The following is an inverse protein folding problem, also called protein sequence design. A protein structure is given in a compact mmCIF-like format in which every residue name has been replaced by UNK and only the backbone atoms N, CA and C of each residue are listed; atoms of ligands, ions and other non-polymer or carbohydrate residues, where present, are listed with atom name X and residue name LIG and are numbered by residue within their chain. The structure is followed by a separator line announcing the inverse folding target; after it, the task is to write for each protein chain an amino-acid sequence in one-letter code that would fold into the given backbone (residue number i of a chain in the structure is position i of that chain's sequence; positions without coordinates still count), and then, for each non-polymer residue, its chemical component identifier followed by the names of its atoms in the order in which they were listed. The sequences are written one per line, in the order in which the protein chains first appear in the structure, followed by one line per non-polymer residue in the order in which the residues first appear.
data_IF_083549110314
#
_entry.id   IF_083549110314
#
_cell.length_a   1.000
_cell.length_b   1.000
_cell.length_c   1.000
_cell.angle_alpha   90.00
_cell.angle_beta   90.00
_cell.angle_gamma   90.00
#
_symmetry.space_group_name_H-M   'P 1'
#
loop_
_entity.id
_entity.type
_entity.pdbx_description
1 polymer ?
#
# COMPACT_ATOMS: atom_id res chain seq x y z
N UNK A 1 -29.69 -20.51 -13.73
CA UNK A 1 -28.63 -20.27 -13.17
C UNK A 1 -29.23 -19.48 -11.37
N UNK A 2 -29.09 -19.95 -10.36
CA UNK A 2 -29.01 -19.28 -9.24
C UNK A 2 -28.47 -17.80 -9.14
N UNK A 3 -28.60 -16.89 -8.81
CA UNK A 3 -28.35 -15.83 -8.90
C UNK A 3 -26.35 -15.43 -7.92
N UNK A 4 -26.25 -16.39 -6.89
CA UNK A 4 -24.72 -16.94 -6.96
C UNK A 4 -24.04 -17.95 -7.65
N UNK A 5 -24.34 -18.10 -8.49
CA UNK A 5 -23.74 -19.12 -9.43
C UNK A 5 -23.17 -18.31 -10.72
N UNK A 6 -24.20 -17.31 -11.37
CA UNK A 6 -24.05 -15.85 -11.75
C UNK A 6 -22.72 -14.92 -11.24
N UNK A 7 -22.76 -14.38 -10.07
CA UNK A 7 -22.35 -13.65 -9.29
C UNK A 7 -20.94 -13.90 -9.26
N UNK A 8 -20.78 -15.52 -9.15
CA UNK A 8 -19.15 -16.28 -8.69
C UNK A 8 -18.80 -15.81 -10.38
N UNK A 9 -19.42 -16.63 -11.40
CA UNK A 9 -18.51 -16.72 -12.63
C UNK A 9 -18.57 -14.67 -13.10
N UNK A 10 -18.82 -13.89 -12.70
CA UNK A 10 -18.92 -12.26 -13.35
C UNK A 10 -17.73 -12.17 -12.58
N UNK A 11 -17.33 -12.78 -10.89
CA UNK A 11 -16.61 -12.34 -10.11
C UNK A 11 -15.31 -12.85 -10.33
N UNK A 12 -15.05 -14.04 -10.98
CA UNK A 12 -14.29 -14.73 -11.92
C UNK A 12 -13.86 -14.44 -12.58
N UNK A 13 -14.67 -13.97 -13.88
CA UNK A 13 -14.20 -12.80 -14.80
C UNK A 13 -13.69 -11.94 -14.97
N UNK A 14 -14.01 -10.74 -13.69
CA UNK A 14 -13.75 -9.30 -13.53
C UNK A 14 -11.93 -10.13 -13.07
N UNK A 15 -11.70 -10.81 -11.77
CA UNK A 15 -10.38 -11.09 -11.81
C UNK A 15 -9.48 -11.58 -12.91
N UNK A 16 -10.24 -12.49 -13.85
CA UNK A 16 -9.22 -12.83 -14.88
C UNK A 16 -8.84 -11.52 -15.60
N UNK A 17 -9.75 -10.75 -16.00
CA UNK A 17 -9.40 -9.46 -16.72
C UNK A 17 -8.30 -8.47 -16.10
N UNK A 18 -8.47 -8.34 -14.81
CA UNK A 18 -7.79 -7.75 -14.22
C UNK A 18 -6.62 -7.96 -14.02
N UNK A 19 -5.95 -9.20 -14.49
CA UNK A 19 -4.64 -9.97 -14.12
C UNK A 19 -4.15 -9.81 -15.60
N UNK A 20 -4.97 -10.36 -16.82
CA UNK A 20 -4.25 -10.46 -18.15
C UNK A 20 -4.19 -9.35 -18.50
N UNK A 21 -5.31 -8.21 -18.25
CA UNK A 21 -5.46 -6.91 -18.69
C UNK A 21 -5.51 -5.83 -17.56
N UNK A 22 -4.35 -5.46 -17.08
CA UNK A 22 -4.28 -4.64 -16.01
C UNK A 22 -4.76 -2.91 -16.38
N UNK A 23 -4.66 -2.48 -17.71
CA UNK A 23 -5.61 -1.38 -18.23
C UNK A 23 -6.90 -1.02 -18.01
N UNK A 24 -7.41 -2.46 -18.22
CA UNK A 24 -9.29 -2.90 -17.81
C UNK A 24 -9.60 -2.67 -16.74
N UNK A 25 -8.69 -3.03 -15.52
CA UNK A 25 -9.03 -3.08 -14.44
C UNK A 25 -10.26 -2.42 -13.89
N UNK A 26 -10.28 -1.37 -14.07
CA UNK A 26 -11.53 0.17 -13.52
C UNK A 26 -12.91 -0.48 -14.68
N UNK A 27 -12.75 -0.55 -15.65
CA UNK A 27 -13.85 -0.59 -16.65
C UNK A 27 -14.61 -2.43 -15.79
N UNK A 28 -13.63 -3.74 -16.05
CA UNK A 28 -14.26 -4.92 -15.72
C UNK A 28 -15.01 -4.45 -14.20
N UNK A 29 -14.37 -3.89 -13.29
CA UNK A 29 -14.75 -3.89 -12.05
C UNK A 29 -16.23 -3.07 -11.88
N UNK A 30 -16.51 -1.88 -12.76
CA UNK A 30 -17.83 -1.03 -12.74
C UNK A 30 -18.58 -1.45 -13.38
N UNK A 31 -18.06 -2.68 -14.84
CA UNK A 31 -18.78 -3.56 -15.16
C UNK A 31 -19.95 -4.30 -14.77
N UNK A 32 -19.30 -5.30 -13.58
CA UNK A 32 -19.32 -5.89 -13.03
C UNK A 32 -20.47 -5.75 -10.92
N UNK A 33 -19.69 -4.32 -11.12
CA UNK A 33 -20.89 -3.56 -10.21
C UNK A 33 -22.12 -3.19 -10.73
N UNK A 34 -22.20 -2.33 -11.91
CA UNK A 34 -23.34 -2.41 -12.51
C UNK A 34 -24.48 -3.75 -12.90
N UNK A 35 -23.56 -4.46 -13.35
CA UNK A 35 -24.50 -6.00 -13.79
C UNK A 35 -25.33 -6.66 -12.24
N UNK A 36 -24.15 -6.07 -11.10
CA UNK A 36 -24.73 -6.64 -9.77
C UNK A 36 -25.92 -5.91 -9.80
N UNK A 37 -26.26 -4.47 -9.93
CA UNK A 37 -27.80 -3.62 -9.74
C UNK A 37 -28.46 -4.35 -10.57
N UNK A 38 -28.15 -4.48 -12.10
CA UNK A 38 -28.90 -4.95 -13.11
C UNK A 38 -29.74 -6.06 -12.90
N UNK A 39 -29.09 -7.01 -12.24
CA UNK A 39 -29.57 -7.89 -11.59
C UNK A 39 -29.88 -8.56 -10.52
N UNK A 40 -30.16 -7.18 -10.16
CA UNK A 40 -30.92 -7.19 -8.63
C UNK A 40 -30.15 -8.19 -7.49
N UNK A 41 -28.94 -8.23 -7.27
CA UNK A 41 -27.74 -9.29 -6.35
C UNK A 41 -27.72 -7.13 -5.61
N UNK A 42 -27.43 -6.41 -5.86
CA UNK A 42 -27.24 -5.29 -5.30
C UNK A 42 -29.02 -4.70 -5.50
N UNK A 43 -28.99 -3.91 -3.99
CA UNK A 43 -30.07 -3.09 -3.98
C UNK A 43 -30.11 -1.85 -4.89
N UNK A 44 -31.53 -1.70 -5.96
CA UNK A 44 -31.27 -0.34 -6.75
C UNK A 44 -31.62 1.01 -6.42
N UNK A 45 -30.90 1.44 -4.49
CA UNK A 45 -31.49 2.57 -4.09
C UNK A 45 -29.98 3.60 -4.16
N UNK A 46 -30.10 4.48 -4.48
CA UNK A 46 -28.69 5.10 -4.88
C UNK A 46 -28.43 5.31 -3.53
N UNK A 47 -28.87 5.82 -2.46
CA UNK A 47 -28.53 5.80 -1.34
C UNK A 47 -27.82 4.43 -0.04
N UNK A 48 -28.47 3.57 -1.12
CA UNK A 48 -27.79 1.96 -0.67
C UNK A 48 -26.24 2.14 -1.20
N UNK A 49 -26.24 2.42 -2.63
CA UNK A 49 -25.21 2.15 -3.02
C UNK A 49 -23.85 3.25 -2.50
N UNK A 50 -24.24 3.97 -2.13
CA UNK A 50 -23.54 5.29 -1.25
C UNK A 50 -23.14 4.89 -0.31
N UNK A 51 -24.02 4.29 0.72
CA UNK A 51 -23.41 4.16 1.92
C UNK A 51 -22.62 2.29 1.90
N UNK A 52 -22.64 1.85 0.93
CA UNK A 52 -21.93 0.63 0.89
C UNK A 52 -20.38 0.82 0.76
N UNK A 53 -19.96 2.35 -0.17
CA UNK A 53 -18.84 3.03 -0.45
C UNK A 53 -18.59 3.15 1.33
N UNK A 54 -16.85 2.68 1.56
CA UNK A 54 -16.19 3.31 2.59
C UNK A 54 -15.47 4.83 2.75
N UNK A 55 -16.34 5.76 2.39
CA UNK A 55 -15.78 7.26 2.37
C UNK A 55 -14.71 7.68 3.27
N UNK A 56 -14.18 6.71 4.09
CA UNK A 56 -13.50 7.41 5.04
C UNK A 56 -12.21 7.21 4.45
N UNK A 57 -12.43 5.45 4.17
CA UNK A 57 -10.78 4.91 3.14
C UNK A 57 -11.12 5.99 1.81
N UNK A 58 -11.72 6.25 0.80
CA UNK A 58 -11.41 7.42 -0.38
C UNK A 58 -11.03 8.35 0.27
N UNK A 59 -11.63 9.42 1.50
CA UNK A 59 -11.08 10.85 1.64
C UNK A 59 -10.07 10.42 2.05
N UNK A 60 -8.90 9.44 2.67
CA UNK A 60 -7.96 8.99 3.28
C UNK A 60 -7.43 9.34 2.28
N UNK A 61 -7.05 8.37 1.14
CA UNK A 61 -5.85 8.45 0.17
C UNK A 61 -6.54 9.56 -0.60
N UNK A 62 -7.57 10.11 -0.85
CA UNK A 62 -7.69 11.48 -1.48
C UNK A 62 -7.18 12.96 -0.73
N UNK A 63 -6.98 12.69 0.23
CA UNK A 63 -6.72 14.15 0.69
C UNK A 63 -5.00 13.82 1.24
N UNK A 64 -4.50 12.49 1.44
CA UNK A 64 -3.13 12.42 1.16
C UNK A 64 -2.63 12.85 0.13
N UNK A 65 -3.31 12.37 -0.76
CA UNK A 65 -2.36 12.40 -2.51
C UNK A 65 -2.24 13.90 -2.51
N UNK A 66 -3.31 14.62 -2.64
CA UNK A 66 -2.98 16.22 -2.18
C UNK A 66 -1.85 16.87 -1.24
N UNK A 67 -2.07 16.30 0.27
CA UNK A 67 -0.83 16.77 0.90
C UNK A 67 0.65 16.25 0.56
N UNK A 68 1.00 15.30 -0.20
CA UNK A 68 2.17 14.72 -1.01
C UNK A 68 2.34 15.29 -1.84
N UNK A 69 1.57 15.64 -2.97
CA UNK A 69 1.87 16.80 -4.02
C UNK A 69 2.54 17.58 -3.39
N UNK A 70 2.12 18.95 -2.74
CA UNK A 70 2.50 20.08 -2.09
C UNK A 70 4.12 19.54 -1.72
N UNK A 71 4.32 18.49 -0.62
CA UNK A 71 5.71 17.87 -0.23
C UNK A 71 6.56 17.47 -1.18
N UNK A 72 5.91 16.73 -2.51
CA UNK A 72 6.62 16.57 -3.89
C UNK A 72 7.28 18.18 -4.20
N UNK A 73 6.51 19.10 -4.53
CA UNK A 73 7.20 20.28 -5.12
C UNK A 73 7.68 21.31 -3.97
N UNK A 74 7.83 20.66 -3.02
CA UNK A 74 8.56 21.23 -1.86
C UNK A 74 10.25 21.28 -2.03
N UNK A 75 10.64 19.91 -2.81
CA UNK A 75 11.72 19.63 -2.75
C UNK A 75 12.64 19.11 -1.60
N UNK A 76 11.49 18.74 -0.63
CA UNK A 76 11.73 18.39 0.84
C UNK A 76 12.69 17.27 0.54
N UNK A 77 11.78 15.97 0.29
CA UNK A 77 12.24 14.71 -0.50
C UNK A 77 13.98 14.46 -1.13
N UNK A 78 13.88 15.63 -1.70
CA UNK A 78 15.31 15.49 -2.67
C UNK A 78 16.53 15.79 -1.90
N UNK A 79 16.15 16.81 -0.66
CA UNK A 79 16.89 17.35 0.22
C UNK A 79 17.36 16.37 1.18
N UNK A 80 16.14 15.48 1.77
CA UNK A 80 16.40 14.68 2.90
C UNK A 80 17.35 13.13 2.31
N UNK A 81 17.22 12.47 0.74
CA UNK A 81 18.16 11.74 -0.54
C UNK A 81 19.08 12.38 0.23
N UNK A 82 19.79 13.83 -0.06
CA UNK A 82 21.01 14.17 -0.01
C UNK A 82 21.75 13.99 1.23
N UNK A 83 21.02 14.20 2.10
CA UNK A 83 21.59 14.24 3.28
C UNK A 83 21.79 12.93 3.81
N UNK A 84 21.27 11.80 3.56
CA UNK A 84 21.48 10.66 3.43
C UNK A 84 23.17 9.99 2.67
N UNK A 85 23.08 10.61 1.22
CA UNK A 85 24.25 10.53 0.47
C UNK A 85 25.26 10.75 0.86
N UNK A 86 25.24 12.22 1.86
CA UNK A 86 26.81 12.49 2.48
C UNK A 86 27.14 11.64 3.80
N UNK A 87 26.72 10.84 4.34
CA UNK A 87 26.59 10.00 5.03
C UNK A 87 26.91 8.46 4.73
N UNK A 88 26.87 8.20 2.90
CA UNK A 88 27.47 6.84 2.50
C UNK A 88 28.61 6.88 2.41
N UNK A 89 29.67 5.59 2.88
CA UNK A 89 30.89 5.44 2.46
C UNK A 89 30.93 4.97 1.32
N UNK A 90 30.10 3.93 0.57
CA UNK A 90 29.69 3.62 -0.86
C UNK A 90 28.57 2.90 -1.46
N UNK A 91 28.49 2.90 -2.81
CA UNK A 91 27.38 2.52 -3.04
C UNK A 91 26.36 1.47 -2.98
N UNK A 92 27.09 0.41 -2.26
CA UNK A 92 26.29 -0.25 -1.83
C UNK A 92 25.42 0.32 -0.26
N UNK A 93 25.78 0.93 0.62
CA UNK A 93 25.44 1.83 1.23
C UNK A 93 24.38 2.62 1.16
N UNK A 94 24.08 3.57 -0.52
CA UNK A 94 23.29 4.35 -0.91
C UNK A 94 21.97 3.56 -1.19
N UNK A 95 22.29 2.27 -2.21
CA UNK A 95 21.48 1.76 -2.39
C UNK A 95 20.56 1.02 -0.90
N UNK A 96 21.07 0.74 -0.04
CA UNK A 96 20.39 0.23 1.25
C UNK A 96 19.69 1.23 2.16
N UNK A 97 20.49 2.49 2.09
CA UNK A 97 19.52 3.61 2.92
C UNK A 97 18.95 4.45 2.29
N UNK A 98 19.19 4.40 0.73
CA UNK A 98 18.14 5.48 -0.01
C UNK A 98 17.10 4.48 0.02
N UNK A 99 16.87 2.69 0.14
CA UNK A 99 15.78 1.93 0.17
C UNK A 99 14.81 2.00 1.44
N UNK A 100 15.26 2.41 2.52
CA UNK A 100 14.72 1.85 3.76
C UNK A 100 14.68 3.58 4.43
N UNK A 101 15.15 4.83 3.74
CA UNK A 101 14.25 5.95 3.45
C UNK A 101 13.12 5.90 2.76
N UNK A 102 13.47 5.23 1.39
CA UNK A 102 12.30 5.55 0.98
C UNK A 102 11.34 4.70 1.60
N UNK A 103 11.42 3.71 2.34
CA UNK A 103 10.85 2.82 3.07
C UNK A 103 9.92 3.58 4.05
N UNK A 104 10.57 4.19 4.80
CA UNK A 104 10.55 4.81 6.10
C UNK A 104 9.78 6.17 5.46
N UNK A 105 9.67 6.80 4.26
CA UNK A 105 8.91 7.66 4.04
C UNK A 105 7.30 7.13 3.17
N UNK A 106 7.53 5.59 3.25
CA UNK A 106 5.82 5.16 2.63
C UNK A 106 5.08 4.64 3.53
N UNK A 107 5.85 4.52 4.80
CA UNK A 107 5.47 4.67 5.87
C UNK A 107 4.06 5.58 6.70
N UNK A 108 4.36 6.61 5.75
CA UNK A 108 3.46 7.88 5.80
C UNK A 108 3.17 8.45 4.55
N UNK A 109 3.49 8.09 3.44
CA UNK A 109 2.96 8.50 2.06
C UNK A 109 3.11 7.45 1.53
N UNK A 110 1.95 7.25 0.39
CA UNK A 110 1.49 6.36 -0.92
C UNK A 110 2.44 5.81 -1.92
N UNK A 111 3.08 4.23 -1.24
CA UNK A 111 4.20 3.52 -2.09
C UNK A 111 4.70 4.09 -3.40
N UNK A 112 3.34 4.54 -4.55
CA UNK A 112 3.61 5.01 -5.43
C UNK A 112 3.68 6.12 -5.49
N UNK A 113 3.50 7.26 -4.95
CA UNK A 113 4.13 8.44 -4.45
C UNK A 113 5.27 8.51 -4.21
N UNK A 114 5.56 7.76 -3.38
CA UNK A 114 7.27 7.38 -2.80
C UNK A 114 8.20 6.83 -4.08
N UNK A 115 8.05 6.18 -4.34
CA UNK A 115 8.70 5.73 -5.94
C UNK A 115 8.87 6.59 -6.76
N UNK A 116 7.80 7.45 -6.84
CA UNK A 116 7.49 8.55 -8.04
C UNK A 116 9.02 9.78 -7.27
N UNK A 117 8.87 10.49 -6.26
CA UNK A 117 9.41 10.74 -5.46
C UNK A 117 10.94 10.44 -5.23
N UNK A 118 11.39 9.34 -5.23
CA UNK A 118 12.79 9.24 -4.57
C UNK A 118 13.89 8.04 -5.56
N UNK A 119 12.71 7.64 -6.86
CA UNK A 119 13.72 7.09 -7.48
C UNK A 119 13.94 8.14 -8.37
N UNK A 120 13.65 9.08 -8.36
CA UNK A 120 14.47 10.53 -9.69
C UNK A 120 15.90 10.63 -9.01
N UNK A 121 15.91 10.72 -7.87
CA UNK A 121 17.14 11.02 -7.22
C UNK A 121 18.08 9.75 -7.18
N UNK A 122 17.46 8.40 -6.94
CA UNK A 122 18.10 7.55 -7.33
C UNK A 122 18.88 7.32 -8.38
N UNK A 123 17.72 7.83 -9.76
CA UNK A 123 18.72 7.70 -11.09
C UNK A 123 19.92 9.10 -11.19
N UNK A 124 19.35 10.04 -10.82
CA UNK A 124 20.53 10.84 -10.81
C UNK A 124 21.71 10.63 -10.53
N UNK A 125 21.83 9.47 -9.13
CA UNK A 125 22.68 9.44 -8.27
C UNK A 125 23.68 8.16 -9.51
N UNK A 126 22.99 7.37 -9.83
CA UNK A 126 23.42 6.47 -10.91
C UNK A 126 24.26 6.68 -12.38
N UNK A 127 23.40 7.58 -12.55
CA UNK A 127 24.11 8.00 -13.68
C UNK A 127 24.96 9.23 -13.22
N UNK A 128 25.23 9.39 -12.30
CA UNK A 128 26.47 10.73 -11.92
C UNK A 128 28.00 9.93 -11.50
N UNK A 129 27.71 8.72 -10.94
CA UNK A 129 28.27 7.51 -10.66
C UNK A 129 28.85 6.17 -11.63
N UNK A 130 28.26 6.41 -12.83
CA UNK A 130 27.92 5.48 -14.24
C UNK A 130 27.50 4.12 -13.45
N UNK A 131 26.90 3.51 -12.75
CA UNK A 131 26.06 2.35 -12.51
C UNK A 131 24.41 2.42 -12.79
N UNK A 132 24.53 1.18 -13.19
CA UNK A 132 23.09 0.92 -13.53
C UNK A 132 22.17 1.69 -12.27
N UNK A 133 21.16 1.68 -12.23
CA UNK A 133 20.13 2.44 -11.58
C UNK A 133 19.36 1.15 -11.38
N UNK A 134 19.41 -0.31 -11.43
CA UNK A 134 18.50 -1.43 -12.04
C UNK A 134 18.25 -1.51 -10.42
N UNK A 135 19.66 -1.83 -9.50
CA UNK A 135 19.30 -2.42 -8.02
C UNK A 135 18.90 -0.91 -7.76
N UNK A 136 19.37 0.00 -7.78
CA UNK A 136 18.90 1.20 -6.86
C UNK A 136 16.92 1.32 -6.71
N UNK A 137 16.65 1.16 -8.07
CA UNK A 137 15.29 1.53 -7.94
C UNK A 137 14.22 0.54 -7.66
N UNK A 138 14.88 -0.88 -8.16
CA UNK A 138 13.85 -1.98 -7.24
C UNK A 138 14.04 -1.93 -5.97
N UNK A 139 15.15 -1.98 -5.63
CA UNK A 139 15.39 -1.47 -3.90
C UNK A 139 14.14 -0.77 -3.33
N UNK A 140 14.42 0.61 -3.72
CA UNK A 140 13.56 2.07 -3.52
C UNK A 140 12.02 1.39 -3.28
N UNK A 141 11.65 0.20 -4.78
CA UNK A 141 9.88 -0.06 -4.71
C UNK A 141 9.45 -1.19 -3.88
N UNK A 142 10.62 -2.31 -3.84
CA UNK A 142 10.51 -3.24 -2.37
C UNK A 142 10.21 -2.78 -1.26
N UNK A 143 11.24 -1.94 -1.13
CA UNK A 143 10.85 -1.12 0.45
C UNK A 143 10.00 -0.40 0.69
N UNK A 144 9.66 0.07 -0.42
CA UNK A 144 8.41 1.21 -0.17
C UNK A 144 7.33 0.85 -0.03
N UNK A 145 6.88 -0.29 -0.62
CA UNK A 145 5.32 -1.28 -0.70
C UNK A 145 6.31 -2.32 0.70
N UNK A 146 7.02 -2.15 0.97
CA UNK A 146 6.96 -2.95 3.02
C UNK A 146 6.81 -2.41 3.71
N UNK A 147 7.44 -0.96 3.65
CA UNK A 147 6.87 -0.51 5.29
C UNK A 147 5.48 0.64 4.50
N UNK A 148 5.45 0.74 3.32
CA UNK A 148 3.37 1.12 3.26
C UNK A 148 2.58 0.45 4.30
N UNK A 149 2.80 -0.78 4.68
CA UNK A 149 2.09 -1.30 5.42
C UNK A 149 2.24 -1.01 7.37
N UNK A 150 3.22 -0.80 7.06
CA UNK A 150 3.36 0.15 9.02
C UNK A 150 2.52 0.71 9.22
N UNK A 151 2.05 1.83 8.82
CA UNK A 151 0.68 2.53 9.39
C UNK A 151 -0.09 2.54 8.66
N UNK A 152 -1.20 3.17 9.50
CA UNK A 152 -2.45 3.36 8.73
C UNK A 152 -2.21 4.10 7.18
N UNK A 153 -1.80 4.88 7.13
CA UNK A 153 -1.53 5.99 6.27
C UNK A 153 -0.60 5.78 4.70
N UNK A 154 0.49 4.70 5.31
CA UNK A 154 1.22 4.43 4.31
C UNK A 154 0.77 3.41 3.00
N UNK A 155 0.30 2.75 3.34
CA UNK A 155 -0.52 1.90 1.97
C UNK A 155 -1.95 1.75 1.59
N UNK A 156 -2.99 2.20 0.60
CA UNK A 156 -4.14 1.44 0.39
C UNK A 156 -4.26 0.55 0.89
N UNK A 157 -3.85 -0.83 0.98
CA UNK A 157 -4.25 -2.01 1.94
C UNK A 157 -4.51 -1.52 3.27
N UNK A 158 -3.60 -0.74 4.24
CA UNK A 158 -3.79 -0.26 5.36
C UNK A 158 -4.64 0.09 5.88
N UNK A 159 -5.13 1.24 4.88
CA UNK A 159 -6.20 2.04 4.95
C UNK A 159 -7.31 1.38 5.02
N UNK A 160 -7.03 0.44 3.99
CA UNK A 160 -8.52 -0.53 3.89
C UNK A 160 -8.80 -1.30 4.99
N UNK A 161 -7.82 -1.81 5.33
CA UNK A 161 -8.09 -2.68 7.23
C UNK A 161 -8.42 -2.20 7.96
N UNK A 162 -7.64 -1.00 7.85
CA UNK A 162 -8.14 0.13 9.10
C UNK A 162 -9.34 0.52 9.22
N UNK A 163 -9.94 1.08 7.51
CA UNK A 163 -11.67 1.00 7.58
C UNK A 163 -12.20 0.24 7.90
N UNK A 164 -11.98 -0.76 7.19
CA UNK A 164 -12.96 -2.32 7.20
C UNK A 164 -12.77 -2.55 9.09
N UNK A 165 -11.93 -2.96 9.59
CA UNK A 165 -11.65 -3.32 11.13
C UNK A 165 -11.81 -2.04 11.94
N UNK A 166 -12.04 -0.99 11.88
CA UNK A 166 -12.50 0.68 12.27
C UNK A 166 -11.45 0.36 13.22
N UNK A 167 -10.03 0.43 12.91
CA UNK A 167 -8.68 0.57 13.27
C UNK A 167 -8.68 2.01 13.09
N UNK A 168 -8.14 2.56 14.63
CA UNK A 168 -7.26 3.86 14.50
C UNK A 168 -5.62 4.20 14.16
N UNK A 169 -4.98 5.57 14.07
CA UNK A 169 -3.54 5.15 13.77
C UNK A 169 -3.23 4.60 15.13
N UNK A 170 -3.09 4.81 16.31
CA UNK A 170 -2.12 4.46 17.50
C UNK A 170 -2.59 2.80 17.48
N UNK A 171 -3.35 2.01 16.79
CA UNK A 171 -3.79 0.66 17.14
C UNK A 171 -2.76 0.02 15.74
N UNK A 172 -1.94 0.94 14.75
CA UNK A 172 -1.22 0.23 14.19
C UNK A 172 -0.11 -0.12 14.61
N UNK A 173 0.49 0.73 15.63
CA UNK A 173 2.01 0.62 16.83
C UNK A 173 1.40 0.05 18.20
N UNK A 174 0.37 -0.44 18.65
CA UNK A 174 -0.47 -0.62 19.36
C UNK A 174 -1.78 -1.36 19.65
N UNK A 175 -2.55 -2.34 19.69
CA UNK A 175 -3.60 -2.71 19.68
C UNK A 175 -3.32 -3.52 20.90
N UNK A 176 -4.90 -3.52 21.60
CA UNK A 176 -4.98 -4.37 22.56
C UNK A 176 -4.13 -4.30 24.14
N UNK A 177 -3.35 -3.53 23.92
CA UNK A 177 -1.72 -3.67 24.57
C UNK A 177 -0.59 -4.49 24.30
N UNK A 178 -1.03 -5.15 23.19
CA UNK A 178 -0.03 -5.59 22.24
C UNK A 178 0.88 -4.95 21.12
N UNK A 179 1.94 -5.33 20.44
CA UNK A 179 2.87 -4.85 19.38
C UNK A 179 2.21 -4.80 18.31
N UNK A 180 1.33 -3.87 17.43
CA UNK A 180 0.75 -3.96 16.42
C UNK A 180 1.76 -4.40 15.02
N UNK A 181 1.03 -3.80 13.39
CA UNK A 181 1.89 -3.96 12.28
C UNK A 181 3.16 -3.35 12.25
N UNK A 182 3.03 -2.21 13.07
CA UNK A 182 4.15 -1.30 12.67
C UNK A 182 5.49 -2.08 13.01
N UNK A 183 5.44 -2.89 14.20
CA UNK A 183 6.42 -3.57 14.60
C UNK A 183 6.44 -4.56 13.66
N UNK A 184 5.61 -5.08 13.06
CA UNK A 184 6.08 -6.20 12.17
C UNK A 184 6.13 -5.96 10.60
N UNK A 185 6.38 -5.04 10.54
CA UNK A 185 7.62 -4.44 8.92
C UNK A 185 8.34 -3.80 9.45
N UNK A 186 8.46 -3.16 10.29
CA UNK A 186 9.65 -2.28 10.75
C UNK A 186 10.65 -3.84 10.70
N UNK A 187 10.88 -5.12 11.81
CA UNK A 187 11.35 -6.13 11.88
C UNK A 187 11.51 -6.78 10.26
N UNK A 188 10.57 -6.77 10.06
CA UNK A 188 10.70 -7.11 8.28
C UNK A 188 11.66 -6.35 7.70
N UNK A 189 11.70 -5.05 7.57
CA UNK A 189 12.50 -4.04 7.22
C UNK A 189 13.93 -4.30 8.00
N UNK A 190 14.01 -4.34 8.79
CA UNK A 190 15.48 -4.60 9.50
C UNK A 190 16.13 -6.31 8.83
N UNK A 191 15.37 -6.90 8.77
CA UNK A 191 15.65 -8.35 8.28
C UNK A 191 15.72 -8.12 6.97
N UNK A 192 15.25 -7.25 5.94
CA UNK A 192 15.91 -7.15 4.87
C UNK A 192 17.79 -6.56 4.62
N UNK A 193 17.95 -5.97 5.45
CA UNK A 193 19.23 -5.39 5.12
C UNK A 193 20.17 -6.40 5.14
N UNK A 194 20.67 -7.17 5.77
CA UNK A 194 22.01 -8.65 5.68
C UNK A 194 21.29 -8.73 3.85
N UNK A 195 20.36 -9.62 3.45
CA UNK A 195 19.53 -9.74 2.56
C UNK A 195 20.50 -8.41 1.29
N UNK A 196 19.99 -7.57 1.45
CA UNK A 196 20.53 -6.12 0.36
C UNK A 196 21.73 -5.82 0.75
N UNK A 197 22.67 -6.58 1.77
CA UNK A 197 23.93 -6.48 1.85
C UNK A 197 24.74 -8.03 1.60
N UNK A 198 24.35 -8.46 1.10
CA UNK A 198 24.80 -9.79 0.20
C UNK A 198 24.83 -10.22 -1.07
N UNK A 199 23.52 -9.43 -1.29
CA UNK A 199 23.07 -8.72 -3.28
C UNK A 199 23.58 -7.73 -3.74
N UNK A 200 24.54 -6.82 -3.18
CA UNK A 200 24.56 -5.83 -3.62
C UNK A 200 26.44 -5.86 -2.93
N UNK A 201 26.88 -6.47 -2.66
CA UNK A 201 28.29 -6.37 -1.70
C UNK A 201 29.40 -6.53 -3.00
N UNK A 202 28.99 -6.34 -4.40
CA UNK A 202 29.68 -5.90 -5.26
C UNK A 202 29.97 -4.29 -5.36
N UNK A 203 28.92 -4.03 -5.28
CA UNK A 203 29.03 -2.28 -5.48
C UNK A 203 29.67 -1.76 -4.51
N UNK A 204 30.95 -1.38 -4.38
CA UNK A 204 31.84 -0.81 -3.10
C UNK A 204 32.80 0.76 -3.38
N UNK A 205 32.04 0.70 -5.03
CA UNK A 205 33.00 2.28 -5.23
C UNK A 205 32.64 3.75 -4.39
N UNK A 206 33.17 4.49 -4.52
CA UNK A 206 33.19 5.38 -3.33
C UNK A 206 32.48 6.33 -4.03
N UNK A 207 31.34 7.16 -3.64
CA UNK A 207 30.87 7.88 -3.30
C UNK A 207 30.76 9.42 -3.13
N UNK A 208 31.01 10.49 -4.07
CA UNK A 208 31.33 11.84 -3.84
C UNK A 208 29.86 12.28 -4.00
N UNK A 209 30.21 13.97 -2.72
CA UNK A 209 28.69 14.20 -1.91
C UNK A 209 28.22 15.16 -3.41
N UNK A 210 27.08 15.41 -3.33
CA UNK A 210 26.35 16.23 -4.22
C UNK A 210 25.80 17.33 -4.05
N UNK A 211 25.87 18.04 -5.33
CA UNK A 211 25.22 19.35 -4.52
C UNK A 211 23.83 19.46 -3.79
N UNK A 212 23.22 20.60 -3.28
CA UNK A 212 22.72 20.62 -2.23
C UNK A 212 21.33 21.05 -2.67
N UNK A 213 20.34 20.23 -2.87
CA UNK A 213 18.94 20.98 -3.13
C UNK A 213 18.60 21.96 -2.33
N UNK A 214 18.13 23.18 -2.82
CA UNK A 214 17.11 24.52 -2.04
C UNK A 214 15.98 24.00 -1.82
N UNK A 215 15.32 23.95 -0.52
CA UNK A 215 14.17 23.56 -0.35
C UNK A 215 12.66 24.76 -0.45
N UNK A 216 11.65 24.48 -1.65
CA UNK A 216 11.33 25.72 -1.63
C UNK A 216 10.43 26.33 -0.63
N UNK A 217 10.33 25.49 0.36
CA UNK A 217 9.33 25.77 1.53
C UNK A 217 9.20 24.93 2.57
N UNK A 218 9.08 24.93 3.86
CA UNK A 218 8.48 23.82 4.82
C UNK A 218 7.46 23.48 5.19
N UNK A 219 6.54 24.32 4.67
CA UNK A 219 5.49 24.52 5.22
C UNK A 219 3.95 23.06 5.12
N UNK A 220 4.71 22.22 3.70
CA UNK A 220 4.18 20.92 3.24
C UNK A 220 4.96 19.80 4.01
N UNK A 221 6.13 19.84 4.42
CA UNK A 221 6.30 19.02 5.42
C UNK A 221 5.73 19.28 6.79
N UNK A 222 5.79 20.41 7.41
CA UNK A 222 4.64 20.58 8.45
C UNK A 222 3.34 20.24 8.25
N UNK A 223 2.68 20.29 7.13
CA UNK A 223 1.41 19.94 6.96
C UNK A 223 1.12 18.42 7.09
N UNK A 224 2.38 17.53 6.57
CA UNK A 224 2.32 16.00 6.35
C UNK A 224 2.50 15.64 7.71
N UNK A 225 3.61 16.51 8.64
CA UNK A 225 3.29 16.03 10.39
C UNK A 225 2.20 16.58 11.10
N UNK A 226 1.63 17.40 10.52
CA UNK A 226 0.41 17.73 11.11
C UNK A 226 -0.71 16.88 10.41
N UNK A 227 -0.67 15.99 9.73
CA UNK A 227 -1.86 14.81 9.71
C UNK A 227 -1.24 13.82 10.59
N UNK A 228 0.08 13.23 10.72
CA UNK A 228 0.26 12.38 11.64
C UNK A 228 -0.01 12.91 13.13
N UNK A 229 0.12 13.83 13.34
CA UNK A 229 -0.29 14.45 14.71
C UNK A 229 -1.68 14.53 15.18
N UNK A 230 -2.33 14.41 13.75
CA UNK A 230 -3.89 15.21 14.07
C UNK A 230 -4.75 13.48 14.20
N UNK A 231 -4.00 12.41 13.49
CA UNK A 231 -4.45 11.30 13.36
C UNK A 231 -4.19 10.21 14.98
N UNK A 232 -3.21 10.71 15.52
CA UNK A 232 -2.69 10.15 16.76
C UNK A 232 -3.66 10.87 17.92
N UNK A 233 -3.67 12.17 18.00
CA UNK A 233 -4.97 12.98 18.85
C UNK A 233 -6.03 12.67 18.46
N UNK A 234 -6.71 12.21 17.32
CA UNK A 234 -7.95 11.30 17.14
C UNK A 234 -8.13 10.69 17.76
N UNK A 235 -6.65 8.91 17.85
CA UNK A 235 -7.02 8.27 18.61
C UNK A 235 -7.43 8.43 20.24
N UNK A 236 -7.09 8.99 20.15
CA UNK A 236 -7.33 9.13 22.10
C UNK A 236 -8.18 9.47 22.64
N UNK A 237 -9.24 10.46 21.08
CA UNK A 237 -10.53 10.97 21.65
C UNK A 237 -11.72 9.95 21.60
N UNK A 238 -12.51 9.78 22.64
CA UNK A 238 -13.70 8.30 22.72
C UNK A 238 -14.44 9.13 21.85
N UNK A 239 -15.22 8.15 20.88
CA UNK A 239 -16.62 8.00 20.04
C UNK A 239 -16.20 8.69 19.26
N UNK A 240 -15.11 8.63 18.53
CA UNK A 240 -14.61 9.72 17.52
C UNK A 240 -15.57 8.90 16.21
N UNK A 241 -16.43 10.15 14.89
CA UNK A 241 -17.10 9.43 14.35
C UNK A 241 -16.04 8.86 13.00
N UNK A 242 -17.24 7.57 12.52
CA UNK A 242 -15.53 6.60 12.08
C UNK A 242 -15.23 7.09 10.57
N UNK A 243 -15.66 8.29 10.20
CA UNK A 243 -15.35 9.34 8.66
C UNK A 243 -13.77 10.10 9.51
N UNK A 244 -13.44 10.17 11.08
CA UNK A 244 -12.77 11.62 11.04
C UNK A 244 -11.20 11.45 10.36
N UNK A 245 -10.90 9.69 10.50
CA UNK A 245 -9.31 9.96 9.72
C UNK A 245 -9.35 10.67 8.12
N UNK A 246 -10.69 10.32 7.24
CA UNK A 246 -10.43 11.18 6.27
C UNK A 246 -10.80 12.52 6.44
N UNK A 247 -11.67 12.81 7.20
CA UNK A 247 -11.81 14.13 7.45
C UNK A 247 -10.38 15.03 7.65
N UNK A 248 -9.65 14.32 8.57
CA UNK A 248 -8.41 15.38 8.74
C UNK A 248 -7.36 15.19 7.83
N UNK A 249 -7.78 14.15 7.02
CA UNK A 249 -6.56 14.50 5.50
C UNK A 249 -7.26 15.28 4.81
N UNK A 250 -8.87 15.22 4.29
CA UNK A 250 -9.35 16.60 3.34
C UNK A 250 -8.84 17.94 4.09
N UNK A 251 -9.01 18.19 5.69
CA UNK A 251 -9.15 19.20 5.55
C UNK A 251 -7.50 20.32 5.68
N UNK A 252 -6.67 19.21 6.07
CA UNK A 252 -5.51 19.76 5.98
C UNK A 252 -4.63 19.47 4.53
N UNK A 253 -5.16 19.02 3.64
CA UNK A 253 -5.07 19.23 1.88
C UNK A 253 -6.32 20.56 1.50
N UNK A 254 -7.19 20.26 2.19
CA UNK A 254 -7.29 21.81 1.89
C UNK A 254 -6.52 22.91 2.28
N UNK A 255 -6.01 23.21 3.30
CA UNK A 255 -5.31 23.93 3.99
C UNK A 255 -3.93 24.12 3.37
N UNK A 256 -3.57 22.87 2.74
CA UNK A 256 -1.96 23.35 1.76
C UNK A 256 -2.70 23.87 0.71
N UNK A 257 -3.66 23.41 0.20
CA UNK A 257 -4.46 24.41 -0.95
C UNK A 257 -4.39 26.04 -1.03
N UNK A 258 -5.19 26.36 -0.12
CA UNK A 258 -5.13 27.69 0.68
C UNK A 258 -4.22 27.93 0.98
N UNK A 259 -3.14 27.56 1.69
CA UNK A 259 -1.68 28.38 1.62
C UNK A 259 -1.50 28.72 0.64
N UNK A 260 -0.92 27.69 -0.99
CA UNK A 260 -0.17 27.66 -1.67
C UNK A 260 -0.97 28.96 -2.89
N UNK A 261 -2.05 28.88 -2.84
CA UNK A 261 -3.50 29.93 -3.19
C UNK A 261 -2.78 31.60 -3.31
N UNK A 262 -3.09 31.53 -1.45
CA UNK A 262 -2.88 32.47 -0.42
C UNK A 262 -1.44 33.42 -0.76
N UNK A 263 -0.44 32.24 -0.19
CA UNK A 263 0.58 33.09 0.15
C UNK A 263 1.74 32.83 -1.52
N UNK A 264 1.46 31.84 -2.15
CA UNK A 264 2.26 31.84 -3.37
C UNK A 264 2.02 32.25 -4.37
N UNK A 265 0.76 32.40 -4.71
CA UNK A 265 -0.37 33.43 -5.73
C UNK A 265 0.12 32.05 -7.08
N UNK A 266 0.04 31.08 -6.50
CA UNK A 266 0.43 30.04 -7.89
C UNK A 266 -0.92 29.68 -8.24
N UNK A 267 -2.05 29.74 -8.88
CA UNK A 267 -3.46 28.91 -9.30
C UNK A 267 -3.20 27.87 -10.12
N UNK A 268 -2.12 27.65 -10.67
CA UNK A 268 -1.52 26.57 -11.34
C UNK A 268 -1.42 25.16 -10.66
N UNK A 269 -0.70 25.53 -9.48
CA UNK A 269 -0.72 24.44 -8.42
C UNK A 269 -1.94 23.91 -7.76
N UNK A 270 -2.74 24.92 -7.98
CA UNK A 270 -3.85 24.07 -7.42
C UNK A 270 -4.73 23.54 -7.94
N UNK A 271 -4.94 23.35 -9.58
CA UNK A 271 -5.31 22.79 -10.36
C UNK A 271 -4.73 20.97 -10.34
N UNK A 272 -2.82 21.64 -10.54
CA UNK A 272 -1.97 19.99 -10.49
C UNK A 272 -2.06 19.34 -9.84
N UNK A 273 -2.36 19.63 -8.37
CA UNK A 273 -2.80 18.75 -6.81
C UNK A 273 -4.06 17.90 -7.04
N UNK A 274 -5.16 18.52 -7.47
CA UNK A 274 -6.46 18.42 -7.97
C UNK A 274 -5.91 17.30 -9.00
N UNK A 275 -5.07 16.99 -10.31
CA UNK A 275 -4.83 16.53 -10.59
C UNK A 275 -4.15 15.33 -10.77
N UNK A 276 -3.46 15.63 -9.71
CA UNK A 276 -2.33 14.45 -8.90
C UNK A 276 -3.13 13.54 -8.02
N UNK A 277 -4.34 13.35 -8.25
CA UNK A 277 -5.16 12.53 -7.50
C UNK A 277 -5.49 11.25 -8.26
N UNK A 278 -5.10 10.36 -7.61
CA UNK A 278 -5.25 8.83 -8.69
C UNK A 278 -6.38 8.63 -8.98
N UNK A 279 -7.14 9.02 -9.97
CA UNK A 279 -8.75 8.92 -9.75
C UNK A 279 -8.79 7.36 -10.32
N UNK A 280 -7.71 6.56 -10.95
CA UNK A 280 -8.31 5.52 -11.16
C UNK A 280 -8.27 4.70 -9.99
N UNK A 281 -7.46 4.61 -9.22
CA UNK A 281 -7.36 3.89 -7.64
C UNK A 281 -8.59 4.51 -6.75
N UNK A 282 -9.30 5.69 -7.01
CA UNK A 282 -10.36 5.99 -6.15
C UNK A 282 -11.38 5.55 -7.09
N UNK A 283 -11.70 4.81 -8.25
CA UNK A 283 -12.79 4.54 -8.94
C UNK A 283 -12.55 2.67 -8.60
N UNK A 284 -11.80 2.37 -8.74
CA UNK A 284 -11.48 0.87 -8.40
C UNK A 284 -12.02 0.64 -7.16
N UNK A 285 -11.40 1.40 -5.71
CA UNK A 285 -12.03 1.31 -4.92
C UNK A 285 -13.51 1.35 -4.80
N UNK A 286 -14.24 2.08 -4.76
CA UNK A 286 -15.89 2.59 -4.92
C UNK A 286 -15.98 1.61 -5.53
N UNK A 287 -15.83 0.98 -7.14
CA UNK A 287 -16.65 -0.10 -7.58
C UNK A 287 -16.31 -1.63 -6.99
N UNK A 288 -15.10 -1.79 -6.34
CA UNK A 288 -14.76 -3.10 -5.40
C UNK A 288 -15.72 -2.99 -4.38
N UNK A 289 -16.27 -2.60 -3.54
CA UNK A 289 -16.40 -2.27 -2.14
C UNK A 289 -18.63 -2.46 -2.78
N UNK A 290 -18.97 -2.18 -4.16
CA UNK A 290 -19.70 -2.36 -4.59
C UNK A 290 -20.22 -3.66 -4.87
N UNK A 291 -19.21 -4.53 -5.89
CA UNK A 291 -18.87 -5.55 -5.99
C UNK A 291 -18.81 -6.42 -4.46
N UNK A 292 -17.46 -5.64 -3.82
CA UNK A 292 -17.80 -7.11 -2.54
C UNK A 292 -19.09 -7.25 -1.53
N UNK A 293 -19.39 -6.33 -1.84
CA UNK A 293 -21.27 -5.97 -0.95
C UNK A 293 -21.77 -7.04 -1.72
N UNK A 294 -21.86 -7.51 -3.39
CA UNK A 294 -23.03 -7.93 -3.96
C UNK A 294 -22.69 -9.64 -3.72
N UNK A 295 -21.30 -9.79 -3.72
CA UNK A 295 -20.79 -11.52 -3.52
C UNK A 295 -21.36 -11.34 -2.54
N UNK A 296 -21.16 -10.62 -1.14
CA UNK A 296 -21.33 -10.67 0.44
C UNK A 296 -22.89 -10.97 0.37
N UNK A 297 -23.69 -10.51 -0.35
CA UNK A 297 -25.49 -10.70 -0.11
C UNK A 297 -25.76 -11.98 -0.85
N UNK A 298 -25.44 -12.88 -2.06
CA UNK A 298 -25.16 -13.71 -2.18
C UNK A 298 -24.84 -14.65 -1.41
N UNK A 299 -23.97 -14.09 -0.46
CA UNK A 299 -23.42 -15.54 0.69
C UNK A 299 -22.13 -16.41 0.29
N UNK A 300 -21.99 -15.39 -1.25
CA UNK A 300 -20.11 -16.11 -1.84
C UNK A 300 -19.17 -16.24 -0.85
N UNK A 301 -18.87 -14.66 0.34
CA UNK A 301 -17.90 -14.87 1.27
C UNK A 301 -18.23 -16.26 2.33
N UNK A 302 -19.09 -16.23 2.78
CA UNK A 302 -19.95 -17.67 3.82
C UNK A 302 -18.99 -18.80 2.93
N UNK A 303 -19.55 -19.08 1.62
CA UNK A 303 -19.13 -20.42 1.09
C UNK A 303 -16.97 -20.09 1.36
N UNK A 304 -16.51 -19.26 0.59
CA UNK A 304 -15.10 -19.02 0.80
C UNK A 304 -15.05 -19.19 2.10
N UNK A 305 -15.40 -18.96 3.29
CA UNK A 305 -14.81 -18.88 4.61
C UNK A 305 -14.92 -20.63 5.24
N UNK A 306 -16.12 -20.81 4.66
CA UNK A 306 -16.03 -22.49 5.23
C UNK A 306 -15.07 -23.37 4.44
N UNK A 307 -14.85 -22.85 2.70
CA UNK A 307 -13.68 -23.79 2.07
C UNK A 307 -12.04 -23.70 2.85
N UNK A 308 -12.06 -22.56 3.63
CA UNK A 308 -10.59 -21.92 3.55
C UNK A 308 -10.45 -23.01 5.31
N UNK A 309 -11.60 -22.98 5.92
CA UNK A 309 -11.81 -23.59 7.32
C UNK A 309 -11.85 -25.13 7.27
N UNK A 310 -12.33 -25.57 6.21
CA UNK A 310 -12.27 -26.95 6.27
C UNK A 310 -10.57 -27.32 5.12
N UNK A 311 -9.96 -26.47 4.82
CA UNK A 311 -8.75 -26.73 4.36
C UNK A 311 -7.76 -26.81 5.53
N UNK A 312 -8.21 -25.97 6.45
CA UNK A 312 -7.21 -25.62 7.46
C UNK A 312 -7.84 -26.46 8.89
N UNK A 313 -8.62 -27.15 9.24
CA UNK A 313 -9.59 -27.83 9.83
C UNK A 313 -9.47 -27.18 10.83
N UNK A 314 -8.97 -27.91 12.21
CA UNK A 314 -8.67 -26.99 13.88
C UNK A 314 -7.88 -26.75 13.64
N UNK A 315 -6.48 -26.40 12.86
CA UNK A 315 -5.35 -25.86 12.99
C UNK A 315 -5.78 -24.77 12.78
N UNK A 316 -5.42 -24.04 13.77
CA UNK A 316 -5.29 -22.12 13.82
C UNK A 316 -3.98 -22.08 13.06
N UNK A 317 -2.90 -22.57 13.44
CA UNK A 317 -1.44 -22.50 13.06
C UNK A 317 -1.56 -22.37 11.34
N UNK A 318 -2.20 -23.90 11.31
CA UNK A 318 -2.06 -24.37 9.30
C UNK A 318 -2.74 -22.94 8.64
N UNK A 319 -3.76 -22.47 9.64
CA UNK A 319 -4.67 -21.95 9.01
C UNK A 319 -4.58 -20.69 8.81
N UNK A 320 -3.49 -19.90 9.70
CA UNK A 320 -3.25 -18.87 9.47
C UNK A 320 -1.68 -19.01 8.55
N UNK A 321 -1.23 -19.82 8.65
CA UNK A 321 0.06 -20.32 7.83
C UNK A 321 -0.58 -19.98 6.08
N UNK A 322 -1.67 -20.99 6.02
CA UNK A 322 -2.47 -20.67 4.58
C UNK A 322 -2.84 -19.26 4.20
N UNK A 323 -3.36 -18.45 4.80
CA UNK A 323 -4.27 -17.03 4.66
C UNK A 323 -2.49 -15.91 4.31
N UNK A 324 -1.53 -16.70 5.29
CA UNK A 324 -0.45 -15.29 5.00
C UNK A 324 0.50 -16.10 3.47
N UNK A 325 1.14 -17.00 3.59
CA UNK A 325 1.73 -17.77 2.37
C UNK A 325 0.87 -18.03 1.32
N UNK A 326 -0.84 -17.63 1.25
CA UNK A 326 -1.54 -17.88 0.10
C UNK A 326 -1.52 -16.22 -0.49
N UNK A 327 -1.53 -15.65 0.61
CA UNK A 327 -1.98 -14.22 0.71
C UNK A 327 -0.13 -13.81 -0.36
N UNK A 328 1.00 -14.29 0.10
CA UNK A 328 2.29 -13.82 -0.76
C UNK A 328 2.36 -14.35 -2.15
N UNK A 329 2.08 -15.55 -2.48
CA UNK A 329 1.71 -16.10 -3.90
C UNK A 329 -0.02 -15.30 -4.55
N UNK A 330 -0.71 -15.40 -4.72
CA UNK A 330 -1.43 -14.71 -4.57
C UNK A 330 -1.57 -13.12 -5.41
N UNK A 331 -0.84 -12.33 -4.22
CA UNK A 331 -0.43 -11.04 -4.25
C UNK A 331 0.84 -10.44 -5.11
N UNK A 332 1.73 -11.76 -5.50
CA UNK A 332 2.80 -11.83 -6.44
C UNK A 332 2.21 -11.32 -8.11
N UNK A 333 1.21 -12.01 -8.44
CA UNK A 333 0.34 -12.18 -9.40
C UNK A 333 -1.13 -10.92 -9.70
N UNK A 334 -1.39 -10.73 -8.46
CA UNK A 334 -2.94 -9.91 -8.64
C UNK A 334 -2.41 -8.86 -7.43
N UNK A 335 -2.73 -7.52 -8.35
CA UNK A 335 -2.32 -6.17 -7.29
C UNK A 335 -3.20 -6.66 -6.12
N UNK A 336 -2.60 -5.96 -4.84
CA UNK A 336 -2.73 -5.84 -3.46
C UNK A 336 -3.87 -5.33 -3.13
N UNK A 337 -4.54 -4.46 -3.78
CA UNK A 337 -5.60 -3.60 -3.25
C UNK A 337 -6.96 -4.63 -3.59
N UNK A 338 -7.54 -5.05 -4.43
CA UNK A 338 -8.62 -5.76 -4.82
C UNK A 338 -8.36 -7.29 -4.31
N UNK A 339 -6.90 -7.61 -3.88
CA UNK A 339 -7.38 -8.84 -2.89
C UNK A 339 -7.11 -8.57 -1.64
N UNK A 340 -6.68 -7.50 -0.90
CA UNK A 340 -6.87 -7.25 0.11
C UNK A 340 -8.67 -7.09 0.65
N UNK A 341 -9.37 -6.32 -0.59
CA UNK A 341 -10.46 -5.74 -0.35
C UNK A 341 -11.67 -7.32 -0.28
N UNK A 342 -10.79 -8.10 -0.69
CA UNK A 342 -11.98 -9.55 -1.15
C UNK A 342 -11.53 -10.06 0.13
N UNK A 343 -10.14 -10.17 0.67
CA UNK A 343 -9.95 -11.03 1.63
C UNK A 343 -10.61 -10.61 3.37
N UNK A 344 -10.83 -9.46 3.33
CA UNK A 344 -10.76 -9.48 4.78
C UNK A 344 -12.28 -9.29 5.36
N UNK A 345 -13.56 -9.62 4.48
CA UNK A 345 -15.05 -9.77 4.96
C UNK A 345 -14.67 -11.98 5.08
N UNK A 346 -14.11 -12.08 4.10
CA UNK A 346 -13.87 -13.77 4.16
C UNK A 346 -13.10 -14.56 5.44
N UNK A 347 -12.32 -13.24 5.33
CA UNK A 347 -11.23 -13.43 7.15
C UNK A 347 -12.77 -13.43 8.07
N UNK A 348 -13.82 -12.22 8.38
CA UNK A 348 -14.42 -11.94 9.13
C UNK A 348 -15.15 -13.39 9.41
N UNK A 349 -15.81 -14.09 8.08
CA UNK A 349 -16.88 -14.97 8.08
C UNK A 349 -15.65 -16.16 8.83
N UNK A 350 -14.61 -16.31 8.38
CA UNK A 350 -13.64 -17.74 9.03
C UNK A 350 -13.86 -17.36 10.90
N UNK A 351 -13.03 -16.08 11.08
CA UNK A 351 -13.46 -15.49 12.31
C UNK A 351 -14.57 -16.12 13.15
N UNK A 352 -15.47 -15.47 12.33
CA UNK A 352 -16.83 -15.65 13.06
C UNK A 352 -17.59 -17.14 13.30
N UNK A 353 -16.73 -18.60 12.20
CA UNK A 353 -17.34 -19.95 12.48
C UNK A 353 -16.39 -20.48 13.25
N UNK A 354 -14.98 -20.08 13.33
CA UNK A 354 -14.23 -20.30 14.78
C UNK A 354 -14.38 -19.92 16.04
N UNK A 355 -15.18 -18.35 15.95
CA UNK A 355 -15.52 -17.70 17.26
C UNK A 355 -13.92 -17.44 17.65
N UNK A 356 -13.26 -16.68 16.88
CA UNK A 356 -11.72 -16.39 17.12
C UNK A 356 -11.80 -14.52 17.09
N UNK A 357 -10.87 -14.20 17.99
CA UNK A 357 -10.69 -12.99 17.03
C UNK A 357 -9.59 -12.33 15.68
N UNK A 358 -9.94 -11.68 15.24
CA UNK A 358 -9.79 -11.46 13.89
C UNK A 358 -8.20 -10.74 13.68
N UNK A 359 -7.56 -10.06 14.32
CA UNK A 359 -6.56 -9.44 14.16
C UNK A 359 -5.42 -10.24 13.94
N UNK A 360 -5.24 -11.68 14.47
CA UNK A 360 -4.14 -12.49 13.82
C UNK A 360 -4.51 -12.72 12.12
N UNK A 361 -5.18 -12.92 11.80
CA UNK A 361 -5.58 -13.44 10.44
C UNK A 361 -5.36 -12.01 9.65
N UNK A 362 -6.00 -10.66 9.96
CA UNK A 362 -6.22 -9.79 9.18
C UNK A 362 -4.22 -8.78 9.12
N UNK A 363 -3.81 -9.43 10.41
CA UNK A 363 -2.23 -8.61 10.32
C UNK A 363 -1.41 -9.86 9.27
N UNK A 364 -1.89 -11.00 9.39
CA UNK A 364 -1.43 -12.23 8.18
C UNK A 364 -1.84 -11.77 7.08
N UNK A 365 -3.05 -11.48 6.85
CA UNK A 365 -3.13 -10.97 5.66
C UNK A 365 -2.51 -10.01 5.06
N UNK A 366 -2.62 -8.95 5.97
CA UNK A 366 -2.09 -7.69 5.40
C UNK A 366 -0.22 -7.71 5.32
N UNK A 367 0.29 -8.61 5.98
CA UNK A 367 1.70 -8.99 5.72
C UNK A 367 1.86 -9.84 4.92
N UNK A 368 0.97 -11.18 4.38
CA UNK A 368 1.10 -11.83 3.29
C UNK A 368 1.09 -10.90 1.57
N UNK A 369 0.01 -10.04 2.11
CA UNK A 369 -0.77 -9.55 0.52
C UNK A 369 0.38 -8.46 0.15
N UNK A 370 0.60 -6.90 1.55
CA UNK A 370 1.44 -6.26 0.89
C UNK A 370 2.71 -6.72 0.49
N UNK A 371 3.70 -7.63 1.37
CA UNK A 371 5.15 -7.63 0.75
C UNK A 371 4.71 -8.89 0.02
N UNK A 372 3.98 -9.73 -0.98
CA UNK A 372 3.85 -10.57 -1.60
C UNK A 372 3.94 -10.00 -3.11
N UNK A 373 3.45 -9.30 -3.09
CA UNK A 373 3.32 -7.98 -4.29
C UNK A 373 4.83 -7.77 -4.55
N UNK A 374 5.98 -7.87 -3.87
CA UNK A 374 7.06 -7.75 -4.05
C UNK A 374 8.13 -8.79 -5.06
N UNK A 375 7.28 -9.84 -5.48
CA UNK A 375 7.93 -10.89 -5.80
C UNK A 375 7.96 -10.60 -7.41
N UNK A 376 7.51 -9.80 -7.92
CA UNK A 376 7.12 -9.85 -9.31
C UNK A 376 7.03 -8.20 -9.61
N UNK A 377 7.08 -7.59 -10.88
CA UNK A 377 7.05 -6.68 -11.14
C UNK A 377 6.08 -6.37 -11.22
N UNK A 378 5.03 -6.83 -11.56
CA UNK A 378 3.42 -6.61 -11.63
C UNK A 378 3.03 -7.01 -10.53
N UNK A 379 3.00 -7.51 -9.11
CA UNK A 379 2.24 -7.88 -8.66
C UNK A 379 2.03 -5.98 -7.18
N UNK A 380 3.01 -5.25 -7.66
CA UNK A 380 2.39 -3.74 -6.73
C UNK A 380 2.72 -2.62 -7.95
N UNK A 381 1.77 -1.62 -7.24
CA UNK A 381 1.97 -0.52 -8.21
C UNK A 381 3.23 0.04 -8.48
N UNK A 382 3.83 0.06 -7.19
CA UNK A 382 5.01 0.67 -6.81
C UNK A 382 6.03 0.26 -7.37
N UNK A 383 6.14 -1.17 -8.00
CA UNK A 383 6.89 -1.79 -8.33
C UNK A 383 7.10 -1.62 -10.20
N UNK A 384 5.29 -1.42 -10.58
CA UNK A 384 5.39 -0.92 -11.89
C UNK A 384 6.23 0.18 -12.27
N UNK A 385 5.88 1.13 -11.55
CA UNK A 385 5.88 2.64 -11.60
C UNK A 385 7.65 2.45 -12.18
N UNK A 386 8.32 1.76 -10.92
CA UNK A 386 10.09 1.26 -10.95
C UNK A 386 10.36 1.13 -12.12
N UNK A 387 9.62 -0.12 -12.77
CA UNK A 387 10.16 -0.31 -14.14
C UNK A 387 9.87 0.32 -14.96
N UNK A 388 8.62 0.92 -15.13
CA UNK A 388 8.25 1.98 -15.83
C UNK A 388 9.60 3.35 -16.15
N UNK A 389 9.82 3.89 -14.95
CA UNK A 389 10.95 4.25 -14.85
C UNK A 389 12.48 4.35 -16.10
N UNK A 390 12.68 2.95 -15.17
CA UNK A 390 13.76 2.43 -15.80
C UNK A 390 13.40 1.80 -17.53
N UNK A 391 12.49 1.70 -17.90
CA UNK A 391 12.10 1.64 -19.16
C UNK A 391 12.47 3.33 -19.71
N UNK A 392 11.80 4.21 -19.46
CA UNK A 392 11.67 5.40 -19.98
C UNK A 392 13.78 6.34 -20.18
N UNK A 393 13.93 5.05 -19.31
CA UNK A 393 15.28 5.38 -19.32
C UNK A 393 16.52 4.66 -20.29
N UNK A 394 15.91 3.42 -20.83
CA UNK A 394 15.97 2.70 -21.82
C UNK A 394 16.75 1.34 -21.22
N UNK A 395 16.18 0.97 -20.14
CA UNK A 395 16.84 0.04 -19.47
C UNK A 395 15.72 -1.26 -19.14
N UNK A 396 16.17 -2.59 -19.57
CA UNK A 396 15.12 -3.49 -20.02
C UNK A 396 15.07 -4.39 -18.31
N UNK A 397 14.30 -4.59 -17.38
CA UNK A 397 13.53 -5.10 -16.67
C UNK A 397 13.26 -6.21 -16.91
N UNK A 398 13.24 -7.64 -17.03
CA UNK A 398 12.54 -9.05 -17.13
C UNK A 398 12.35 -9.26 -15.56
N UNK A 399 11.34 -10.24 -15.64
CA UNK A 399 10.85 -10.88 -14.55
C UNK A 399 11.68 -11.74 -13.18
N UNK A 400 12.88 -12.36 -14.18
CA UNK A 400 13.78 -13.18 -13.72
C UNK A 400 15.15 -12.31 -13.08
N UNK A 401 15.19 -10.91 -13.51
CA UNK A 401 16.12 -9.81 -13.03
C UNK A 401 15.42 -9.16 -11.54
N UNK A 402 13.90 -8.74 -12.11
CA UNK A 402 13.33 -8.18 -10.62
C UNK A 402 13.28 -9.15 -9.61
N UNK A 403 13.05 -10.68 -9.96
CA UNK A 403 12.27 -11.67 -8.84
C UNK A 403 13.99 -12.07 -8.31
N UNK A 404 15.52 -12.05 -8.73
CA UNK A 404 16.51 -12.22 -7.74
C UNK A 404 16.58 -10.83 -6.39
N UNK A 405 15.66 -9.53 -6.70
CA UNK A 405 15.55 -8.82 -5.22
C UNK A 405 14.45 -8.88 -5.03
N UNK A 406 13.69 -9.35 -5.70
CA UNK A 406 12.49 -9.26 -5.06
C UNK A 406 11.90 -10.55 -4.06
N UNK A 407 12.34 -11.71 -4.44
CA UNK A 407 12.01 -13.21 -3.59
C UNK A 407 12.88 -12.91 -2.46
N UNK A 408 14.06 -12.60 -2.35
CA UNK A 408 14.61 -13.14 -1.41
C UNK A 408 15.04 -11.82 0.01
N UNK A 409 14.10 -10.50 -1.03
CA UNK A 409 13.91 -9.41 -0.13
C UNK A 409 12.03 -9.66 0.74
N UNK A 410 11.70 -10.23 -0.22
CA UNK A 410 10.37 -10.66 0.10
C UNK A 410 10.14 -12.14 1.29
N UNK A 411 10.80 -13.19 1.19
CA UNK A 411 10.88 -14.15 2.13
C UNK A 411 11.32 -13.35 3.42
N UNK A 412 12.73 -12.87 3.46
CA UNK A 412 12.95 -12.46 4.86
C UNK A 412 12.04 -11.28 5.41
N UNK A 413 11.45 -10.25 5.08
CA UNK A 413 10.54 -9.81 5.31
C UNK A 413 8.93 -10.43 5.70
N UNK A 414 8.19 -11.19 4.94
CA UNK A 414 7.44 -11.74 5.01
C UNK A 414 7.47 -12.65 6.04
N UNK A 415 8.73 -13.45 6.22
CA UNK A 415 9.22 -14.61 7.51
C UNK A 415 9.08 -13.88 8.65
N UNK A 416 9.52 -12.75 8.67
CA UNK A 416 9.62 -12.44 9.82
C UNK A 416 8.69 -11.89 10.39
N UNK A 417 7.81 -11.11 9.54
CA UNK A 417 6.57 -10.47 9.81
C UNK A 417 5.71 -12.06 10.28
N UNK A 418 5.70 -12.91 9.57
CA UNK A 418 4.77 -14.33 9.73
C UNK A 418 5.17 -14.76 11.27
N UNK A 419 6.32 -14.79 11.38
CA UNK A 419 6.72 -14.99 12.65
C UNK A 419 6.37 -14.18 13.86
N UNK A 420 6.74 -13.03 14.13
CA UNK A 420 6.05 -11.75 14.45
C UNK A 420 4.43 -12.03 15.26
N UNK A 421 4.03 -11.56 13.98
CA UNK A 421 2.39 -11.95 13.96
C UNK A 421 1.74 -12.94 14.89
N UNK A 422 2.59 -14.55 14.53
CA UNK A 422 2.16 -15.08 14.75
C UNK A 422 2.42 -15.73 16.18
N UNK A 423 3.55 -14.93 16.91
CA UNK A 423 4.01 -15.19 18.46
C UNK A 423 3.32 -14.00 19.10
N UNK A 424 3.07 -12.89 18.89
CA UNK A 424 2.18 -11.86 19.74
C UNK A 424 0.63 -12.07 19.38
N UNK A 425 0.31 -12.45 18.41
CA UNK A 425 -1.64 -12.31 18.00
C UNK A 425 -2.04 -13.76 18.43
N UNK A 426 -1.64 -14.58 18.48
CA UNK A 426 -2.07 -16.37 19.02
C UNK A 426 -2.65 -16.40 20.17
#
# INVERSE_FOLDING_TARGET
MPLQSIALILFILMYVVMIVKQEWRRYAIWTVALLFVGLGILQRNPLYLLSVINWNVIMMIGGTMVIVYYFIESKMPNRLAEIILDKCSNVMWVIILMSLFAGSVSAFIDNVATVLMIAPVGLAICKKIKISPIPMLLSIAVSSNLQGAATLVGDTTSIMLGGYAKMNFMEFFFMKGRPGMFFSVELGAMATVPIMMFLFRKFRQPVEATEKTEVEGYFPSIALIGVVVSLIVASFIPNTPGIINGLICCVIAVICMAVDFHVKKMPENLKKSLLSVDRETLLILMGLFLVIQGITDVGLIDLAAEGIVKLGGNNLFLLYSIIVWGSVIFSAFIDNIPYVATMLPIITGICQLLQIEPYLLYFGLLTGATLGGNITPIGASANITAVGMLKQEGYKVGFGEFMKIGIPFTLAAAGTGYLFVWFIWR
#
